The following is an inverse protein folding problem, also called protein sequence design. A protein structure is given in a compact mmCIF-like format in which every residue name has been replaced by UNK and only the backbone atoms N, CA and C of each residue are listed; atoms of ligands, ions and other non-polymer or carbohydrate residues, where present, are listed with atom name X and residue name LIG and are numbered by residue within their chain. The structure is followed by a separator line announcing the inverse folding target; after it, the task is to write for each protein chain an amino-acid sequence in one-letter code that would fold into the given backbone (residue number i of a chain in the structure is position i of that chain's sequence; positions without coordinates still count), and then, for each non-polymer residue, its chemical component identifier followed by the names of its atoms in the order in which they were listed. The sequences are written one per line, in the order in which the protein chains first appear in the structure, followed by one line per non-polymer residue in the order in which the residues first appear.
data_IF_311010559072
#
_entry.id   IF_311010559072
#
_cell.length_a   1.000
_cell.length_b   1.000
_cell.length_c   1.000
_cell.angle_alpha   90.00
_cell.angle_beta   90.00
_cell.angle_gamma   90.00
#
_symmetry.space_group_name_H-M   'P 1'
#
loop_
_entity.id
_entity.type
_entity.pdbx_description
1 polymer ?
#
# COMPACT_ATOMS: atom_id res chain seq x y z
N UNK A 1 -21.02 -9.85 -9.37
CA UNK A 1 -20.71 -8.70 -8.45
C UNK A 1 -20.24 -7.67 -9.40
N UNK A 2 -21.26 -7.01 -10.37
CA UNK A 2 -21.28 -5.92 -11.37
C UNK A 2 -20.40 -5.31 -9.93
N UNK A 3 -19.28 -4.54 -9.83
CA UNK A 3 -18.31 -3.35 -8.90
C UNK A 3 -19.63 -2.06 -9.37
N UNK A 4 -20.42 -1.36 -8.53
CA UNK A 4 -21.10 0.00 -9.06
C UNK A 4 -19.69 1.03 -10.20
N UNK A 5 -20.12 1.05 -10.82
CA UNK A 5 -19.18 2.18 -11.49
C UNK A 5 -19.19 3.43 -10.69
N UNK A 6 -17.68 3.43 -10.17
CA UNK A 6 -17.60 3.62 -8.57
C UNK A 6 -16.43 4.54 -9.76
N UNK A 7 -15.96 5.84 -9.99
CA UNK A 7 -15.54 6.52 -11.55
C UNK A 7 -14.20 6.00 -10.80
N UNK A 8 -12.83 6.80 -11.65
CA UNK A 8 -11.36 6.38 -11.46
C UNK A 8 -11.05 7.16 -10.28
N UNK A 9 -10.26 5.76 -9.58
CA UNK A 9 -9.25 5.88 -8.69
C UNK A 9 -9.47 7.00 -7.66
N UNK A 10 -9.17 7.87 -6.33
CA UNK A 10 -8.87 9.12 -6.12
C UNK A 10 -7.41 8.77 -5.27
N UNK A 11 -6.28 8.78 -5.01
CA UNK A 11 -4.93 8.57 -4.59
C UNK A 11 -5.44 9.31 -3.30
N UNK A 12 -5.87 9.05 -2.23
CA UNK A 12 -5.51 9.59 -0.87
C UNK A 12 -4.34 8.76 -0.22
N UNK A 13 -3.59 9.97 0.62
CA UNK A 13 -2.59 9.94 1.58
C UNK A 13 -2.88 10.41 3.17
N UNK A 14 -2.65 9.76 3.94
CA UNK A 14 -3.01 9.94 5.31
C UNK A 14 -1.93 9.80 6.34
N UNK A 15 -1.75 10.48 7.55
CA UNK A 15 -0.99 10.32 8.01
C UNK A 15 -1.17 9.20 8.69
N UNK A 16 0.08 8.10 9.64
CA UNK A 16 0.12 6.89 9.63
C UNK A 16 -0.89 6.41 10.68
N UNK A 17 -1.21 7.64 11.62
CA UNK A 17 -1.89 7.81 12.86
C UNK A 17 -3.43 7.75 12.42
N UNK A 18 -3.84 8.62 11.77
CA UNK A 18 -5.08 8.82 11.31
C UNK A 18 -5.32 7.57 10.44
N UNK A 19 -4.72 7.10 9.48
CA UNK A 19 -4.68 5.53 8.53
C UNK A 19 -5.56 5.07 9.66
N UNK A 20 -4.40 4.30 10.48
CA UNK A 20 -4.41 3.38 11.29
C UNK A 20 -5.93 3.26 12.32
N UNK A 21 -6.23 3.93 12.88
CA UNK A 21 -7.39 4.49 13.70
C UNK A 21 -8.54 4.55 12.90
N UNK A 22 -8.62 5.00 11.37
CA UNK A 22 -9.46 4.73 10.34
C UNK A 22 -9.91 3.14 9.87
N UNK A 23 -8.73 2.26 10.07
CA UNK A 23 -8.78 0.63 9.83
C UNK A 23 -9.50 0.21 11.06
N UNK A 24 -8.99 1.06 12.40
CA UNK A 24 -9.73 -0.05 13.67
C UNK A 24 -11.00 0.46 13.38
N UNK A 25 -11.53 1.56 13.34
CA UNK A 25 -12.92 1.95 13.17
C UNK A 25 -14.03 0.86 12.35
N UNK A 26 -12.73 0.69 11.67
CA UNK A 26 -13.94 0.16 10.01
C UNK A 26 -13.63 -1.19 9.94
N UNK A 27 -12.70 -1.86 11.20
CA UNK A 27 -13.01 -3.11 11.52
C UNK A 27 -13.90 -3.69 12.57
N UNK A 28 -14.18 -2.79 13.36
CA UNK A 28 -15.66 -2.87 13.88
C UNK A 28 -17.11 -2.80 13.22
N UNK A 29 -16.83 -2.43 11.84
CA UNK A 29 -17.70 -2.44 11.61
C UNK A 29 -18.30 -3.76 10.51
N UNK A 30 -17.17 -4.06 9.64
CA UNK A 30 -16.50 -5.56 9.11
C UNK A 30 -15.44 -5.18 7.97
N UNK A 31 -15.48 -6.71 7.54
CA UNK A 31 -14.11 -6.17 6.55
C UNK A 31 -14.82 -5.58 5.00
N UNK A 32 -13.65 -4.97 4.81
CA UNK A 32 -13.48 -4.16 3.29
C UNK A 32 -14.10 -3.07 3.09
N UNK A 33 -15.23 -2.34 4.40
CA UNK A 33 -15.74 -1.42 4.41
C UNK A 33 -15.02 0.07 4.48
N UNK A 34 -13.79 0.31 4.51
CA UNK A 34 -12.69 1.17 4.49
C UNK A 34 -13.29 2.42 3.62
N UNK A 35 -13.16 2.22 2.14
CA UNK A 35 -13.63 3.42 1.43
C UNK A 35 -14.93 3.27 1.71
N UNK A 36 -16.01 2.79 2.07
CA UNK A 36 -17.13 3.41 2.38
C UNK A 36 -17.30 4.52 3.41
N UNK A 37 -16.50 4.16 4.23
CA UNK A 37 -16.08 4.68 5.52
C UNK A 37 -15.47 6.04 5.02
N UNK A 38 -14.35 6.23 4.20
CA UNK A 38 -13.81 7.35 3.37
C UNK A 38 -15.48 8.27 2.68
N UNK A 39 -16.16 7.60 1.85
CA UNK A 39 -17.33 8.25 1.46
C UNK A 39 -18.48 9.30 2.26
N UNK A 40 -18.45 8.20 3.60
CA UNK A 40 -19.27 8.62 4.27
C UNK A 40 -18.28 10.23 5.44
N UNK A 41 -17.41 9.78 5.06
CA UNK A 41 -16.67 11.01 5.87
C UNK A 41 -16.91 12.34 5.01
N UNK A 42 -16.39 12.06 3.46
CA UNK A 42 -16.63 12.86 2.67
C UNK A 42 -18.31 13.81 2.39
N UNK A 43 -19.08 13.05 2.65
CA UNK A 43 -20.33 13.71 2.64
C UNK A 43 -20.84 14.16 3.81
N UNK A 44 -20.64 13.71 5.11
CA UNK A 44 -20.43 14.52 6.37
C UNK A 44 -20.00 16.01 5.51
N UNK A 45 -18.54 16.14 5.34
CA UNK A 45 -18.16 16.82 4.99
C UNK A 45 -18.40 18.72 3.91
N UNK A 46 -19.27 17.55 3.31
CA UNK A 46 -20.36 18.24 2.35
C UNK A 46 -21.65 18.70 2.67
N UNK A 47 -22.13 18.12 4.26
CA UNK A 47 -23.48 18.41 5.10
C UNK A 47 -23.24 20.03 4.96
N UNK A 48 -22.25 20.56 5.59
CA UNK A 48 -22.25 21.49 6.09
C UNK A 48 -20.71 22.36 5.31
N UNK A 49 -21.29 22.75 4.05
CA UNK A 49 -19.74 23.36 3.42
C UNK A 49 -18.97 24.57 3.88
N UNK A 50 -20.85 25.46 4.70
CA UNK A 50 -20.18 26.74 5.51
C UNK A 50 -19.43 26.47 6.47
N UNK A 51 -19.29 25.39 7.43
CA UNK A 51 -18.20 25.53 8.08
C UNK A 51 -16.80 25.05 8.01
N UNK A 52 -16.68 24.44 6.88
CA UNK A 52 -15.21 23.73 6.58
C UNK A 52 -14.37 24.58 6.19
N UNK A 53 -14.44 26.56 5.80
CA UNK A 53 -13.32 26.98 5.74
C UNK A 53 -12.87 27.36 7.01
N UNK A 54 -13.58 27.21 8.51
CA UNK A 54 -13.02 27.89 9.79
C UNK A 54 -12.14 26.61 9.89
N UNK A 55 -12.84 24.99 9.92
CA UNK A 55 -12.14 23.82 10.41
C UNK A 55 -11.19 23.62 9.85
N UNK A 56 -11.32 24.09 8.21
CA UNK A 56 -9.55 23.72 7.30
C UNK A 56 -8.55 24.78 7.99
N UNK A 57 -8.84 26.21 8.07
CA UNK A 57 -7.80 26.86 8.72
C UNK A 57 -7.43 26.38 10.01
N UNK A 58 -8.13 25.66 10.77
CA UNK A 58 -7.92 25.41 12.08
C UNK A 58 -7.25 24.30 12.15
N UNK A 59 -7.27 23.01 11.07
CA UNK A 59 -6.45 22.47 10.87
C UNK A 59 -5.06 22.50 10.08
N UNK A 60 -5.25 23.77 9.29
CA UNK A 60 -4.09 24.04 8.59
C UNK A 60 -2.72 24.74 10.07
N UNK A 61 -3.72 25.32 10.97
CA UNK A 61 -3.24 26.07 12.32
C UNK A 61 -2.27 25.06 13.35
N UNK A 62 -3.35 23.69 13.08
CA UNK A 62 -2.80 22.67 14.21
C UNK A 62 -1.74 21.91 13.73
N UNK A 63 -1.80 21.79 12.40
CA UNK A 63 -0.86 21.09 11.50
C UNK A 63 0.84 21.93 11.31
N UNK A 64 0.49 23.42 11.40
CA UNK A 64 1.67 24.08 11.30
C UNK A 64 2.35 23.97 12.67
N UNK A 65 1.42 24.14 13.91
CA UNK A 65 1.98 23.82 14.82
C UNK A 65 2.65 22.76 15.40
N UNK A 66 1.83 21.51 15.09
CA UNK A 66 2.76 19.80 15.38
C UNK A 66 3.69 19.91 14.47
N UNK A 67 3.80 20.45 13.23
CA UNK A 67 4.84 20.27 12.54
C UNK A 67 6.24 21.64 12.95
N UNK A 68 6.13 22.31 14.03
CA UNK A 68 7.04 23.27 14.74
C UNK A 68 7.88 22.32 15.37
N UNK A 69 9.17 22.51 14.94
CA UNK A 69 10.45 21.82 14.79
C UNK A 69 11.02 21.87 16.62
N UNK A 70 10.67 20.98 17.27
CA UNK A 70 11.71 20.93 18.91
C UNK A 70 13.58 21.06 18.48
N UNK A 71 13.36 22.24 18.43
CA UNK A 71 14.90 22.30 17.99
C UNK A 71 15.88 21.53 18.84
N UNK A 72 17.00 20.87 18.26
CA UNK A 72 18.12 20.30 19.14
C UNK A 72 18.78 21.69 19.51
N UNK A 73 19.94 20.98 20.98
CA UNK A 73 20.19 22.16 21.69
C UNK A 73 21.71 20.98 21.50
N UNK A 74 22.32 21.72 20.45
CA UNK A 74 24.32 21.35 20.43
C UNK A 74 24.73 22.64 20.60
N UNK A 75 25.85 22.16 21.61
CA UNK A 75 27.48 22.83 22.40
C UNK A 75 28.09 22.82 21.20
N UNK A 76 28.75 24.20 20.65
CA UNK A 76 29.75 24.51 19.09
C UNK A 76 30.48 25.13 20.16
N UNK A 77 31.58 24.79 20.28
CA UNK A 77 32.94 25.25 20.58
C UNK A 77 34.02 25.95 19.48
N UNK A 78 33.82 27.38 19.24
CA UNK A 78 34.51 28.52 18.14
C UNK A 78 35.32 28.94 18.68
N UNK A 79 36.39 29.17 17.62
CA UNK A 79 37.69 30.06 17.96
C UNK A 79 36.98 31.60 18.17
N UNK A 80 37.56 32.88 18.88
CA UNK A 80 37.02 33.89 19.06
C UNK A 80 36.69 34.81 18.05
N UNK A 81 37.35 34.75 16.87
CA UNK A 81 37.16 35.25 15.40
C UNK A 81 36.00 34.83 14.35
N UNK A 82 35.60 33.42 14.59
CA UNK A 82 34.34 33.10 13.97
C UNK A 82 33.64 33.37 15.08
N UNK A 83 33.54 33.67 16.29
CA UNK A 83 32.48 33.87 17.18
C UNK A 83 31.84 35.14 17.16
N UNK A 84 32.87 36.21 17.57
CA UNK A 84 32.72 37.65 17.05
C UNK A 84 31.87 37.95 15.58
N UNK A 85 32.37 37.27 14.16
CA UNK A 85 31.97 36.92 12.89
C UNK A 85 30.43 36.87 12.61
N UNK A 86 30.21 35.72 13.36
CA UNK A 86 28.90 34.93 13.27
C UNK A 86 28.03 35.81 14.62
N UNK A 87 28.20 36.49 15.89
CA UNK A 87 27.52 37.29 16.49
C UNK A 87 27.09 38.69 15.63
N UNK A 88 28.18 39.67 14.79
CA UNK A 88 27.66 40.15 14.15
C UNK A 88 26.49 39.99 12.77
N UNK A 89 26.86 38.80 12.21
CA UNK A 89 25.95 38.79 11.08
C UNK A 89 24.40 38.27 11.53
N UNK A 90 24.36 38.04 12.91
CA UNK A 90 23.16 38.18 13.88
C UNK A 90 22.27 38.75 14.05
N UNK A 91 23.08 39.95 14.19
CA UNK A 91 22.81 41.51 14.80
C UNK A 91 22.53 41.83 13.57
N UNK A 92 23.26 42.13 11.83
CA UNK A 92 23.45 42.61 10.65
C UNK A 92 21.83 42.31 10.07
N UNK A 93 21.46 41.04 10.43
CA UNK A 93 20.32 40.52 9.79
C UNK A 93 19.16 40.53 10.41
N UNK A 94 18.78 40.58 12.07
CA UNK A 94 17.97 40.94 13.05
C UNK A 94 17.74 39.60 13.44
N UNK A 95 18.41 38.27 12.81
CA UNK A 95 18.33 37.11 13.67
C UNK A 95 19.41 36.52 14.83
N UNK A 96 19.05 35.07 14.63
CA UNK A 96 19.76 34.45 16.02
C UNK A 96 20.91 33.72 15.41
N UNK A 97 21.79 33.47 16.07
CA UNK A 97 23.27 32.79 15.76
C UNK A 97 22.58 31.08 15.49
N UNK A 98 21.80 30.87 15.90
CA UNK A 98 21.21 29.59 15.06
C UNK A 98 20.62 29.53 13.85
N UNK A 99 19.59 30.06 13.74
CA UNK A 99 19.85 30.71 11.90
C UNK A 99 20.63 31.11 11.05
N UNK A 100 21.50 31.50 11.95
CA UNK A 100 22.38 31.60 10.70
C UNK A 100 23.51 30.61 10.31
N UNK A 101 23.80 29.28 11.70
CA UNK A 101 24.31 28.14 11.73
C UNK A 101 23.58 26.89 10.62
N UNK A 102 21.97 27.09 10.96
CA UNK A 102 21.25 26.64 10.06
C UNK A 102 21.24 26.98 8.30
N UNK A 103 21.54 27.82 8.21
CA UNK A 103 21.48 28.58 6.83
C UNK A 103 22.97 27.91 6.34
N UNK A 104 24.18 28.06 7.16
CA UNK A 104 25.25 27.67 7.02
C UNK A 104 25.36 25.90 6.46
N UNK A 105 24.59 25.29 7.78
CA UNK A 105 24.42 23.64 7.35
C UNK A 105 23.53 23.31 5.79
N UNK A 106 22.90 24.25 5.72
CA UNK A 106 21.90 24.03 4.84
C UNK A 106 22.99 23.91 3.35
N UNK A 107 23.31 25.03 3.14
CA UNK A 107 24.48 25.12 2.24
C UNK A 107 25.54 24.47 1.80
N UNK A 108 26.21 23.68 3.14
CA UNK A 108 26.79 22.84 3.01
C UNK A 108 26.44 21.62 2.56
N UNK A 109 25.54 21.26 3.28
CA UNK A 109 24.48 20.12 2.69
C UNK A 109 24.02 19.76 1.07
N UNK A 110 23.64 21.16 0.55
CA UNK A 110 23.28 21.18 -0.81
C UNK A 110 24.48 21.13 -1.50
N UNK A 111 26.06 21.94 -1.20
CA UNK A 111 26.78 21.62 -2.21
C UNK A 111 27.70 20.73 -1.98
N UNK A 112 27.35 19.41 -3.04
CA UNK A 112 27.82 18.25 -3.31
C UNK A 112 29.55 18.64 -3.34
N UNK A 113 30.34 18.72 -2.19
CA UNK A 113 32.07 19.12 -2.72
C UNK A 113 32.94 17.97 -1.96
N UNK A 114 34.05 18.24 -1.98
CA UNK A 114 35.44 17.31 -1.14
C UNK A 114 34.94 18.83 0.33
N UNK A 115 34.42 17.82 1.28
CA UNK A 115 33.88 18.07 2.86
C UNK A 115 35.38 17.50 3.70
N UNK A 116 35.64 15.93 3.51
CA UNK A 116 35.97 15.62 4.24
C UNK A 116 37.73 15.86 4.59
N UNK A 117 38.36 16.29 3.95
CA UNK A 117 39.96 16.74 4.46
C UNK A 117 39.79 18.26 5.26
N UNK A 118 38.74 19.16 5.34
CA UNK A 118 38.19 19.85 5.73
C UNK A 118 37.77 19.82 7.40
N UNK A 119 37.01 18.65 7.11
CA UNK A 119 36.02 18.07 8.51
C UNK A 119 37.24 17.92 10.12
N UNK A 120 38.26 16.85 9.69
CA UNK A 120 39.34 16.56 9.92
C UNK A 120 40.27 17.12 10.70
N UNK A 121 40.57 18.56 9.83
CA UNK A 121 41.67 19.27 9.71
C UNK A 121 40.60 20.42 11.50
N UNK A 122 39.50 20.34 11.19
CA UNK A 122 38.47 21.54 12.21
C UNK A 122 37.98 20.80 13.63
N UNK A 123 38.53 19.02 13.39
CA UNK A 123 38.28 17.79 14.43
C UNK A 123 39.97 18.11 15.82
N UNK A 124 41.09 17.75 14.53
CA UNK A 124 42.10 18.35 14.90
C UNK A 124 42.45 20.16 16.02
N UNK A 125 41.19 20.87 15.87
CA UNK A 125 42.05 22.23 16.30
C UNK A 125 41.67 22.41 18.06
N UNK A 126 42.89 22.88 18.60
CA UNK A 126 42.97 22.92 19.74
C UNK A 126 42.94 24.72 20.34
N UNK A 127 42.45 25.89 19.44
CA UNK A 127 42.39 26.78 19.69
C UNK A 127 40.87 27.38 19.78
N UNK A 128 39.65 26.28 20.44
CA UNK A 128 38.32 26.52 20.16
C UNK A 128 37.76 26.67 21.63
N UNK A 129 37.59 28.38 22.24
CA UNK A 129 38.02 28.46 23.49
C UNK A 129 36.87 29.37 23.86
N UNK A 130 35.75 29.51 22.78
CA UNK A 130 34.37 30.22 22.86
C UNK A 130 33.18 29.23 22.34
N UNK A 131 32.54 28.51 23.66
CA UNK A 131 31.32 27.50 23.77
C UNK A 131 30.13 28.38 23.27
N UNK A 132 29.36 27.91 22.75
CA UNK A 132 28.30 28.72 21.78
C UNK A 132 27.21 27.77 21.90
N UNK A 133 25.43 27.82 22.24
CA UNK A 133 24.57 27.48 22.14
C UNK A 133 23.79 27.07 20.71
N UNK A 134 24.09 25.94 20.25
CA UNK A 134 22.91 26.27 18.52
C UNK A 134 21.86 25.39 18.60
N UNK A 135 20.70 25.82 18.35
CA UNK A 135 19.21 25.42 18.18
C UNK A 135 19.37 25.08 16.31
N UNK A 136 19.46 23.43 16.24
CA UNK A 136 19.41 22.70 14.93
C UNK A 136 18.25 21.70 14.84
N UNK A 137 17.78 21.85 13.14
CA UNK A 137 17.11 20.45 12.87
C UNK A 137 17.51 19.37 13.11
N UNK A 138 16.40 18.43 13.98
CA UNK A 138 17.13 17.37 14.22
C UNK A 138 17.20 16.67 13.11
N UNK A 139 16.26 16.30 11.92
CA UNK A 139 16.58 15.98 9.94
C UNK A 139 17.82 16.40 9.57
N UNK A 140 18.43 17.50 10.21
CA UNK A 140 19.21 18.27 9.56
C UNK A 140 20.71 17.16 9.83
N UNK A 141 20.69 17.42 11.07
CA UNK A 141 21.44 16.54 11.86
C UNK A 141 21.53 15.02 11.99
N UNK A 142 20.87 14.17 11.27
CA UNK A 142 20.56 12.83 11.01
C UNK A 142 21.59 12.93 9.65
N UNK A 143 20.90 13.89 8.48
CA UNK A 143 21.67 14.03 7.36
C UNK A 143 22.81 14.58 7.30
N UNK A 144 23.53 15.23 8.03
CA UNK A 144 25.08 15.50 8.70
C UNK A 144 25.60 14.73 8.81
N UNK A 145 25.34 13.40 10.08
CA UNK A 145 25.81 12.29 10.05
C UNK A 145 26.29 11.09 9.05
N UNK A 146 24.87 10.69 8.49
CA UNK A 146 24.60 10.04 7.63
C UNK A 146 26.21 10.57 6.15
N UNK A 147 25.85 11.89 5.71
CA UNK A 147 27.15 12.53 5.30
C UNK A 147 28.41 12.42 5.56
N UNK A 148 29.08 11.92 6.91
CA UNK A 148 30.02 11.79 7.45
C UNK A 148 30.32 10.41 7.46
N UNK A 149 29.15 9.42 7.12
CA UNK A 149 29.33 8.00 7.45
C UNK A 149 30.23 7.60 8.68
N UNK A 150 30.09 8.38 9.55
CA UNK A 150 30.99 7.64 10.79
C UNK A 150 30.50 8.50 12.36
N UNK A 151 29.71 7.84 13.22
CA UNK A 151 29.62 8.09 14.57
C UNK A 151 30.00 8.82 15.39
N UNK A 152 29.59 10.19 15.76
CA UNK A 152 30.85 10.71 16.84
C UNK A 152 30.25 12.32 16.79
N UNK A 153 30.25 12.83 18.26
CA UNK A 153 29.49 14.22 18.29
C UNK A 153 30.81 15.21 17.96
N UNK A 154 32.14 14.99 18.18
CA UNK A 154 33.68 15.54 17.48
C UNK A 154 33.53 16.08 16.14
N UNK A 155 33.07 14.82 15.07
CA UNK A 155 32.85 15.38 13.98
C UNK A 155 32.03 16.05 13.52
N UNK A 156 30.67 15.54 14.21
CA UNK A 156 29.98 16.27 13.69
C UNK A 156 29.59 17.88 14.16
N UNK A 157 30.53 18.46 14.92
CA UNK A 157 30.67 19.42 15.13
C UNK A 157 31.82 20.34 14.84
N UNK A 158 32.38 19.38 14.22
CA UNK A 158 33.73 19.63 13.24
C UNK A 158 33.09 20.12 11.56
N UNK A 159 31.99 19.30 11.40
CA UNK A 159 31.40 19.30 10.21
C UNK A 159 30.65 20.89 10.40
N UNK A 160 29.92 21.31 11.21
CA UNK A 160 29.20 21.99 11.99
C UNK A 160 30.22 23.40 11.91
N UNK A 161 31.46 23.33 12.28
CA UNK A 161 32.34 24.46 12.29
C UNK A 161 32.59 24.76 10.67
N UNK A 162 33.10 23.52 9.90
CA UNK A 162 32.97 23.96 8.47
C UNK A 162 32.32 24.76 7.99
N UNK A 163 31.18 23.94 8.11
CA UNK A 163 30.15 24.85 7.52
C UNK A 163 29.90 26.50 7.76
N UNK A 164 29.94 26.88 8.87
CA UNK A 164 30.06 28.01 9.30
C UNK A 164 30.97 29.10 9.04
N UNK A 165 32.17 28.25 8.63
CA UNK A 165 33.35 29.15 8.00
C UNK A 165 33.18 29.26 6.87
N UNK A 166 32.91 28.33 6.07
CA UNK A 166 32.24 28.68 4.72
C UNK A 166 31.37 29.40 4.14
N UNK A 167 30.35 30.14 5.28
CA UNK A 167 29.25 30.96 5.45
C UNK A 167 30.36 32.28 5.37
N UNK A 168 31.26 32.05 6.20
CA UNK A 168 31.83 33.31 6.53
C UNK A 168 33.10 33.42 5.51
N UNK A 169 33.44 33.45 5.04
CA UNK A 169 34.04 33.14 4.18
C UNK A 169 33.44 33.36 2.87
N UNK A 170 32.07 32.88 2.25
CA UNK A 170 31.15 33.97 1.18
C UNK A 170 30.00 33.95 1.95
N UNK A 171 29.24 35.27 2.45
CA UNK A 171 28.26 35.44 2.89
C UNK A 171 27.31 36.21 2.29
N UNK A 172 27.65 36.30 0.53
CA UNK A 172 26.82 36.32 -0.86
C UNK A 172 25.19 35.85 -0.44
N UNK A 173 24.13 36.39 -0.80
CA UNK A 173 23.11 35.53 -0.85
C UNK A 173 22.17 35.12 0.16
N UNK A 174 23.05 35.45 1.74
CA UNK A 174 22.40 35.56 3.19
C UNK A 174 20.81 35.98 2.94
N UNK A 175 20.51 37.40 2.73
CA UNK A 175 19.07 36.87 2.88
C UNK A 175 18.11 36.45 2.40
N UNK A 176 18.46 35.91 0.82
CA UNK A 176 17.67 35.08 -0.14
C UNK A 176 17.37 33.86 0.98
N UNK A 177 18.27 33.06 1.45
CA UNK A 177 18.79 32.20 2.08
C UNK A 177 18.17 32.00 3.65
N UNK A 178 18.13 33.16 3.99
CA UNK A 178 17.47 32.88 5.40
C UNK A 178 15.45 33.31 5.16
N UNK A 179 15.12 34.16 4.08
CA UNK A 179 14.07 33.54 3.95
C UNK A 179 13.14 32.52 3.01
N UNK A 180 14.03 31.85 2.51
CA UNK A 180 14.21 30.30 2.10
C UNK A 180 13.59 29.12 2.91
N UNK A 181 14.88 29.66 3.90
CA UNK A 181 15.16 28.51 4.94
C UNK A 181 13.96 28.99 6.20
N UNK A 182 13.55 30.37 6.08
CA UNK A 182 12.46 30.74 6.86
C UNK A 182 11.46 29.96 7.13
N UNK A 183 11.01 29.78 5.55
CA UNK A 183 9.49 28.82 5.41
C UNK A 183 9.36 27.62 5.88
N UNK A 184 11.19 27.26 5.83
CA UNK A 184 11.37 25.54 5.51
C UNK A 184 11.78 25.74 7.79
N UNK A 185 11.66 26.19 7.87
CA UNK A 185 11.99 26.60 9.50
C UNK A 185 11.16 26.23 10.48
N UNK A 186 9.92 26.22 9.94
CA UNK A 186 8.77 26.22 11.07
C UNK A 186 8.16 25.17 11.30
N UNK A 187 8.68 24.12 10.07
CA UNK A 187 7.28 23.25 9.50
C UNK A 187 8.61 22.21 8.81
N UNK A 188 8.32 21.04 9.91
CA UNK A 188 8.85 19.58 9.08
C UNK A 188 7.94 18.94 8.01
N UNK A 189 8.49 18.48 7.03
CA UNK A 189 6.95 17.86 5.76
C UNK A 189 6.15 17.27 6.52
N UNK A 190 5.66 17.30 6.15
CA UNK A 190 4.08 16.51 6.71
C UNK A 190 4.33 14.97 6.12
N UNK A 191 4.32 14.26 7.04
CA UNK A 191 4.58 12.51 6.90
C UNK A 191 3.10 11.94 6.24
N UNK A 192 3.26 11.49 5.40
CA UNK A 192 2.07 11.40 4.88
C UNK A 192 2.36 9.83 4.51
N UNK A 193 1.38 8.43 5.12
CA UNK A 193 1.37 7.33 4.88
C UNK A 193 1.53 6.79 3.20
N UNK A 194 1.12 5.42 2.86
CA UNK A 194 1.10 5.06 1.79
C UNK A 194 -0.43 5.63 0.83
N UNK A 195 -0.18 5.69 0.13
CA UNK A 195 -1.20 6.18 -0.84
C UNK A 195 -2.18 5.09 -0.70
N UNK A 196 -3.26 5.11 -0.67
CA UNK A 196 -4.56 4.69 -0.15
C UNK A 196 -5.44 4.90 -1.68
N UNK A 197 -6.20 4.02 -2.71
CA UNK A 197 -6.80 4.26 -3.43
C UNK A 197 -8.31 4.30 -2.85
N UNK A 198 -9.31 5.57 -3.18
CA UNK A 198 -10.47 5.28 -2.84
C UNK A 198 -11.66 5.75 -3.85
N UNK A 199 -12.38 4.86 -4.52
CA UNK A 199 -13.35 5.28 -5.66
C UNK A 199 -14.59 6.23 -5.08
N UNK A 200 -14.86 7.44 -5.47
CA UNK A 200 -16.00 8.12 -5.49
C UNK A 200 -16.69 8.02 -6.56
N UNK A 201 -18.11 8.37 -6.63
CA UNK A 201 -18.87 8.58 -7.43
C UNK A 201 -18.93 9.92 -8.26
N UNK A 202 -19.24 10.55 -9.79
CA UNK A 202 -18.99 11.69 -10.05
C UNK A 202 -19.63 12.74 -9.59
N UNK A 203 -20.59 12.69 -9.01
CA UNK A 203 -21.42 14.10 -8.35
C UNK A 203 -20.70 13.91 -7.04
N UNK A 204 -20.29 12.96 -6.34
CA UNK A 204 -19.17 13.46 -5.39
C UNK A 204 -17.76 14.06 -5.19
N UNK A 205 -17.32 13.26 -6.60
CA UNK A 205 -16.26 13.97 -6.92
C UNK A 205 -16.48 15.57 -7.41
N UNK A 206 -17.57 16.03 -8.52
CA UNK A 206 -17.54 17.44 -8.76
C UNK A 206 -18.14 18.21 -7.57
N UNK A 207 -18.21 17.65 -6.54
CA UNK A 207 -18.77 18.43 -5.25
C UNK A 207 -17.59 18.87 -4.69
N UNK A 208 -16.62 17.75 -4.47
CA UNK A 208 -15.23 18.33 -3.95
C UNK A 208 -14.42 18.84 -4.22
N UNK A 209 -14.13 19.07 -6.05
CA UNK A 209 -13.73 19.77 -6.50
C UNK A 209 -13.99 21.04 -6.74
N UNK A 210 -15.65 21.45 -6.37
CA UNK A 210 -15.78 22.54 -6.78
C UNK A 210 -15.84 23.26 -4.95
N UNK A 211 -16.01 22.46 -4.24
CA UNK A 211 -15.45 23.24 -2.60
C UNK A 211 -13.97 23.91 -2.44
N UNK A 212 -12.84 22.29 -3.23
CA UNK A 212 -11.71 22.66 -3.24
C UNK A 212 -11.27 24.09 -4.01
N UNK A 213 -11.84 23.96 -5.08
CA UNK A 213 -11.73 25.25 -5.49
C UNK A 213 -12.19 26.54 -5.00
N UNK A 214 -13.27 26.59 -4.78
CA UNK A 214 -13.42 27.36 -3.35
C UNK A 214 -12.33 28.49 -2.04
N UNK A 215 -11.89 26.93 -2.18
CA UNK A 215 -11.40 27.49 -0.50
C UNK A 215 -9.43 27.20 -0.99
N UNK A 216 -9.15 27.48 -2.26
CA UNK A 216 -7.76 27.33 -2.72
C UNK A 216 -6.97 25.64 -1.45
N UNK A 217 -7.83 25.01 -2.08
CA UNK A 217 -7.63 23.43 -1.44
C UNK A 217 -7.38 22.82 -2.30
N UNK A 218 -6.91 21.55 -2.31
CA UNK A 218 -6.95 19.98 -2.87
C UNK A 218 -7.88 19.09 -2.34
N UNK A 219 -8.20 18.50 -2.81
CA UNK A 219 -9.31 16.70 -2.75
C UNK A 219 -9.07 16.26 -1.54
N UNK A 220 -7.60 15.64 -1.72
CA UNK A 220 -6.40 15.15 -0.25
C UNK A 220 -6.75 15.67 0.56
N UNK A 221 -6.65 17.21 0.93
CA UNK A 221 -6.80 18.00 2.14
C UNK A 221 -7.97 18.44 2.99
N UNK A 222 -8.94 18.56 1.91
CA UNK A 222 -10.63 18.37 2.65
C UNK A 222 -10.92 16.70 2.62
N UNK A 223 -10.36 15.52 1.98
CA UNK A 223 -10.15 14.47 2.50
C UNK A 223 -9.69 13.84 3.92
N UNK A 224 -8.25 14.59 4.31
CA UNK A 224 -7.83 14.59 5.41
C UNK A 224 -8.76 15.39 7.06
N UNK A 225 -9.26 16.27 6.18
CA UNK A 225 -10.33 17.24 7.12
C UNK A 225 -11.43 16.31 7.79
N UNK A 226 -11.73 15.68 6.36
CA UNK A 226 -13.12 15.04 6.63
C UNK A 226 -13.34 13.66 7.50
N UNK A 227 -11.66 13.08 7.32
CA UNK A 227 -11.54 11.80 8.12
C UNK A 227 -10.80 12.43 9.65
N UNK A 228 -10.25 13.65 9.57
CA UNK A 228 -10.35 13.80 11.52
C UNK A 228 -11.44 14.39 12.10
N UNK A 229 -12.69 14.95 11.08
CA UNK A 229 -13.88 15.34 11.86
C UNK A 229 -14.41 14.04 11.87
N UNK A 230 -14.28 13.03 11.09
CA UNK A 230 -14.86 11.45 11.20
C UNK A 230 -14.52 11.02 12.59
N UNK A 231 -13.64 11.02 12.99
CA UNK A 231 -12.58 10.47 14.43
C UNK A 231 -12.87 11.17 15.35
N UNK A 232 -12.98 12.60 15.36
CA UNK A 232 -13.14 13.14 16.49
C UNK A 232 -14.82 13.14 16.58
N UNK A 233 -15.89 12.86 15.86
CA UNK A 233 -17.20 12.32 15.98
C UNK A 233 -17.75 11.11 15.07
N UNK A 234 -17.06 10.16 15.88
CA UNK A 234 -17.72 8.82 15.39
C UNK A 234 -19.25 8.04 15.27
N UNK A 235 -20.37 9.36 15.43
CA UNK A 235 -21.13 8.77 15.47
C UNK A 235 -22.12 7.96 14.35
N UNK A 236 -23.22 7.21 14.80
CA UNK A 236 -23.82 6.50 13.40
C UNK A 236 -22.97 5.72 12.47
N UNK A 237 -21.92 5.61 12.66
CA UNK A 237 -20.97 4.94 11.39
C UNK A 237 -21.33 3.68 10.70
N UNK A 238 -21.79 2.68 11.35
CA UNK A 238 -22.63 1.53 10.91
C UNK A 238 -24.15 1.80 10.49
N UNK A 239 -24.35 2.41 10.86
CA UNK A 239 -25.69 2.97 9.52
C UNK A 239 -25.56 3.80 8.52
N UNK A 240 -24.52 4.30 8.70
CA UNK A 240 -23.96 5.60 7.39
C UNK A 240 -23.31 4.65 6.68
N UNK A 241 -22.61 4.29 6.96
CA UNK A 241 -21.41 3.70 6.15
C UNK A 241 -22.13 2.03 5.35
N UNK A 242 -23.38 1.37 5.81
CA UNK A 242 -24.76 0.43 5.65
C UNK A 242 -25.18 1.56 4.48
N UNK A 243 -25.74 2.36 4.53
CA UNK A 243 -26.70 3.71 3.56
C UNK A 243 -25.94 3.71 2.83
N UNK A 244 -24.62 4.06 2.81
CA UNK A 244 -23.50 4.56 2.12
C UNK A 244 -23.02 3.24 0.82
N UNK A 245 -22.71 1.90 1.35
CA UNK A 245 -22.78 1.12 0.65
C UNK A 245 -24.46 0.59 -0.29
N UNK A 246 -25.32 0.92 0.23
CA UNK A 246 -26.77 0.53 -0.56
C UNK A 246 -27.01 1.50 -1.30
N UNK A 247 -26.49 3.32 -1.52
CA UNK A 247 -26.93 4.23 -2.33
C UNK A 247 -27.32 3.80 -3.33
N UNK A 248 -26.36 3.26 -4.10
CA UNK A 248 -26.46 2.79 -5.80
C UNK A 248 -27.80 2.24 -6.17
N UNK A 249 -28.43 2.78 -6.50
CA UNK A 249 -30.20 1.90 -7.02
C UNK A 249 -29.82 0.88 -8.22
N UNK A 250 -28.80 0.65 -8.29
CA UNK A 250 -28.84 -0.26 -9.73
C UNK A 250 -28.77 -1.47 -8.82
N UNK A 251 -28.20 -1.87 -7.63
CA UNK A 251 -28.22 -3.15 -6.72
C UNK A 251 -28.83 -3.05 -5.22
N UNK A 252 -29.18 -2.07 -4.87
CA UNK A 252 -30.10 -1.93 -3.67
C UNK A 252 -31.05 -2.96 -3.24
N UNK A 253 -31.64 -3.48 -4.28
CA UNK A 253 -32.67 -4.58 -4.13
C UNK A 253 -31.87 -6.23 -3.88
N UNK A 254 -30.77 -6.42 -4.72
CA UNK A 254 -30.01 -7.09 -4.88
C UNK A 254 -29.31 -7.69 -3.71
N UNK A 255 -28.44 -6.48 -2.97
CA UNK A 255 -27.84 -6.53 -1.73
C UNK A 255 -28.85 -6.47 0.03
N UNK A 256 -29.74 -5.70 -0.98
CA UNK A 256 -31.22 -5.74 0.84
C UNK A 256 -31.26 -7.35 0.53
N UNK A 257 -32.05 -8.27 -0.11
CA UNK A 257 -32.45 -9.56 -0.43
C UNK A 257 -31.86 -10.31 -0.06
N UNK A 258 -30.37 -10.22 -0.07
CA UNK A 258 -29.31 -10.90 0.06
C UNK A 258 -28.97 -10.72 1.85
N UNK A 259 -28.88 -9.50 2.31
CA UNK A 259 -28.65 -9.30 3.80
C UNK A 259 -29.91 -9.85 4.56
N UNK A 260 -31.19 -9.76 4.31
CA UNK A 260 -32.47 -10.53 4.53
C UNK A 260 -32.35 -12.05 4.81
N UNK A 261 -31.46 -12.73 3.94
CA UNK A 261 -31.34 -13.85 3.51
C UNK A 261 -30.73 -14.12 4.32
N UNK A 262 -29.60 -13.49 5.08
CA UNK A 262 -28.16 -13.96 6.11
C UNK A 262 -28.94 -13.64 7.37
N UNK A 263 -29.89 -12.58 7.86
CA UNK A 263 -30.54 -12.42 8.61
C UNK A 263 -31.30 -13.37 9.19
N UNK A 264 -32.19 -14.13 8.26
CA UNK A 264 -33.35 -15.02 7.95
C UNK A 264 -32.57 -16.54 8.45
N UNK A 265 -31.21 -16.53 7.76
CA UNK A 265 -30.27 -18.07 7.96
C UNK A 265 -30.07 -17.80 9.67
N UNK A 266 -29.97 -16.72 10.19
CA UNK A 266 -29.26 -16.51 11.32
C UNK A 266 -29.81 -16.59 12.56
N UNK A 267 -31.12 -16.42 12.16
CA UNK A 267 -32.66 -16.62 12.75
C UNK A 267 -33.65 -17.50 13.16
N UNK A 268 -33.02 -18.95 11.99
CA UNK A 268 -33.88 -19.98 12.43
C UNK A 268 -32.89 -20.65 13.16
N UNK A 269 -33.54 -21.09 14.23
CA UNK A 269 -33.22 -21.86 15.21
C UNK A 269 -32.59 -23.28 15.07
N UNK A 270 -31.69 -24.20 16.07
CA UNK A 270 -30.73 -24.87 15.75
C UNK A 270 -30.94 -26.27 15.86
N UNK A 271 -32.28 -26.84 16.04
CA UNK A 271 -32.94 -27.92 16.63
C UNK A 271 -33.31 -28.51 15.12
N UNK A 272 -33.24 -29.09 14.10
CA UNK A 272 -33.36 -29.46 13.05
C UNK A 272 -32.16 -29.71 11.99
N UNK A 273 -31.52 -30.18 12.93
CA UNK A 273 -29.83 -30.77 11.84
C UNK A 273 -29.72 -32.06 12.25
N UNK A 274 -30.30 -32.73 11.28
CA UNK A 274 -29.62 -34.49 10.73
C UNK A 274 -28.11 -34.20 10.70
N UNK A 275 -27.26 -35.60 10.90
CA UNK A 275 -26.04 -35.33 11.62
C UNK A 275 -24.88 -34.45 10.59
N UNK A 276 -24.56 -33.27 11.16
CA UNK A 276 -23.52 -32.66 10.53
C UNK A 276 -22.44 -33.00 10.20
N UNK A 277 -22.07 -33.42 8.53
CA UNK A 277 -21.03 -33.44 8.22
C UNK A 277 -19.97 -32.13 8.31
N UNK A 278 -19.32 -32.34 9.21
CA UNK A 278 -18.78 -30.77 10.35
C UNK A 278 -18.42 -29.51 8.74
N UNK A 279 -18.77 -28.63 8.84
CA UNK A 279 -19.00 -27.60 7.51
C UNK A 279 -17.66 -26.89 7.73
N UNK A 280 -16.42 -27.09 7.37
CA UNK A 280 -15.80 -26.21 8.02
C UNK A 280 -15.79 -24.97 7.65
N UNK A 281 -15.15 -23.90 8.72
CA UNK A 281 -15.50 -22.50 8.50
C UNK A 281 -15.01 -22.23 7.15
N UNK A 282 -16.14 -21.36 6.52
CA UNK A 282 -15.87 -20.14 5.32
C UNK A 282 -14.68 -19.37 5.56
N UNK A 283 -14.00 -19.62 4.68
CA UNK A 283 -12.30 -18.51 5.28
C UNK A 283 -12.72 -17.20 4.52
N UNK A 284 -12.47 -15.77 5.35
CA UNK A 284 -12.33 -14.37 5.43
C UNK A 284 -10.91 -14.26 4.59
N UNK A 285 -10.61 -15.38 3.54
CA UNK A 285 -9.02 -14.89 2.94
C UNK A 285 -9.08 -15.31 1.50
N UNK A 286 -8.38 -14.98 0.82
CA UNK A 286 -8.02 -15.67 -0.68
C UNK A 286 -9.14 -16.53 -1.34
N UNK A 287 -9.99 -16.44 -1.97
CA UNK A 287 -10.77 -17.01 -2.35
C UNK A 287 -10.24 -18.57 -3.33
N UNK A 288 -8.88 -18.87 -3.30
CA UNK A 288 -8.27 -19.96 -3.50
C UNK A 288 -7.62 -20.43 -2.48
N UNK A 289 -8.09 -20.33 -1.48
CA UNK A 289 -6.97 -20.73 -0.07
C UNK A 289 -5.33 -20.57 -0.04
N UNK A 290 -4.85 -21.38 0.89
CA UNK A 290 -3.76 -20.84 0.71
C UNK A 290 -2.54 -21.43 -0.24
N UNK A 291 -1.58 -21.30 -0.48
CA UNK A 291 -0.21 -20.97 -0.88
C UNK A 291 0.16 -22.38 -0.93
N UNK A 292 0.20 -23.25 -1.93
CA UNK A 292 1.08 -24.79 -1.61
C UNK A 292 2.05 -25.09 -2.79
N UNK A 293 3.37 -25.25 -2.45
CA UNK A 293 4.70 -25.21 -3.25
C UNK A 293 4.67 -26.34 -3.98
N UNK A 294 4.16 -26.69 -5.26
CA UNK A 294 4.72 -28.56 -5.60
C UNK A 294 6.03 -28.32 -6.43
N UNK A 295 6.63 -29.35 -6.54
CA UNK A 295 8.43 -29.64 -7.46
C UNK A 295 7.95 -30.57 -8.78
N UNK A 296 8.59 -29.82 -9.85
CA UNK A 296 8.31 -30.17 -10.99
C UNK A 296 9.59 -29.96 -11.54
N UNK A 297 9.79 -30.84 -12.86
CA UNK A 297 10.58 -30.74 -13.80
C UNK A 297 10.71 -29.84 -14.36
N UNK A 298 11.71 -29.06 -15.12
CA UNK A 298 12.08 -27.76 -15.71
C UNK A 298 10.88 -27.45 -16.89
N UNK A 299 10.98 -28.81 -17.78
CA UNK A 299 10.02 -29.08 -19.11
C UNK A 299 8.58 -29.05 -18.72
N UNK A 300 8.68 -29.78 -17.46
CA UNK A 300 6.42 -29.70 -17.34
C UNK A 300 6.78 -28.23 -17.05
N UNK A 301 7.36 -27.31 -16.08
CA UNK A 301 6.85 -25.80 -15.86
C UNK A 301 6.92 -25.06 -17.05
N UNK A 302 7.75 -25.26 -18.14
CA UNK A 302 7.79 -24.73 -19.25
C UNK A 302 7.32 -25.07 -19.88
N UNK A 303 6.18 -26.07 -20.35
CA UNK A 303 5.09 -25.90 -20.86
C UNK A 303 3.53 -25.59 -20.16
N UNK A 304 4.07 -25.91 -18.72
CA UNK A 304 2.39 -25.18 -18.43
C UNK A 304 2.43 -23.96 -18.11
N UNK A 305 3.81 -22.85 -18.46
CA UNK A 305 3.45 -21.76 -18.26
C UNK A 305 3.27 -21.10 -19.74
N UNK A 306 4.01 -21.70 -20.79
CA UNK A 306 3.54 -21.89 -22.08
C UNK A 306 1.91 -22.00 -22.46
N UNK A 307 1.62 -22.92 -22.04
CA UNK A 307 0.18 -23.34 -22.09
C UNK A 307 -0.82 -22.42 -21.45
N UNK A 308 -0.13 -21.94 -19.96
CA UNK A 308 -1.15 -20.64 -18.90
C UNK A 308 -0.93 -19.44 -19.97
N UNK A 309 0.11 -19.16 -20.43
CA UNK A 309 -0.02 -17.76 -20.85
C UNK A 309 -0.66 -17.51 -22.06
N UNK A 310 -1.72 -18.52 -22.49
CA UNK A 310 -2.39 -18.26 -23.57
C UNK A 310 -3.92 -17.75 -23.13
N UNK A 311 -3.64 -18.54 -21.85
CA UNK A 311 -5.01 -17.47 -21.08
C UNK A 311 -4.80 -16.49 -20.17
N UNK A 312 -3.62 -16.26 -20.46
CA UNK A 312 -3.26 -14.58 -19.58
C UNK A 312 -1.85 -14.99 -18.58
N UNK A 313 -1.17 -13.77 -18.32
CA UNK A 313 -0.30 -14.09 -17.64
C UNK A 313 -0.34 -14.58 -16.21
N UNK A 314 0.49 -15.35 -15.81
CA UNK A 314 0.21 -16.10 -14.47
C UNK A 314 -0.78 -17.08 -13.97
N UNK A 315 -0.98 -17.94 -14.81
CA UNK A 315 -2.55 -18.65 -14.81
C UNK A 315 -2.08 -19.75 -14.63
N UNK A 316 -0.47 -20.49 -14.39
CA UNK A 316 -0.42 -21.73 -13.90
C UNK A 316 -1.14 -22.42 -12.76
N UNK A 317 -1.30 -21.55 -11.73
CA UNK A 317 -2.24 -21.92 -10.50
C UNK A 317 -3.83 -22.18 -11.25
N UNK A 318 -3.98 -21.19 -11.75
CA UNK A 318 -5.79 -22.09 -12.22
C UNK A 318 -5.70 -23.00 -13.26
N UNK A 319 -4.64 -23.36 -14.19
CA UNK A 319 -4.58 -24.70 -14.87
C UNK A 319 -4.19 -26.14 -13.90
N UNK A 320 -3.62 -25.77 -13.10
CA UNK A 320 -3.14 -26.91 -12.16
C UNK A 320 -4.16 -27.06 -11.42
N UNK A 321 -4.80 -25.94 -11.05
CA UNK A 321 -6.64 -26.23 -9.78
C UNK A 321 -7.52 -27.56 -11.06
N UNK A 322 -7.37 -26.66 -12.04
CA UNK A 322 -8.48 -27.63 -13.09
C UNK A 322 -8.17 -29.09 -13.76
N UNK A 323 -6.55 -29.05 -13.50
CA UNK A 323 -6.15 -30.76 -13.95
C UNK A 323 -6.08 -31.36 -11.94
N UNK A 324 -6.23 -30.59 -11.34
CA UNK A 324 -6.62 -31.60 -9.88
C UNK A 324 -7.95 -31.85 -9.91
N UNK A 325 -8.87 -30.83 -10.32
CA UNK A 325 -10.03 -31.55 -10.32
C UNK A 325 -10.71 -32.39 -11.68
N UNK A 326 -10.33 -32.37 -12.27
CA UNK A 326 -10.39 -33.65 -13.75
C UNK A 326 -9.72 -34.96 -12.68
N UNK A 327 -8.35 -34.69 -12.08
CA UNK A 327 -8.35 -36.06 -11.43
C UNK A 327 -9.12 -36.69 -10.84
N UNK A 328 -9.31 -36.18 -9.98
CA UNK A 328 -10.37 -36.27 -8.92
C UNK A 328 -11.83 -36.38 -9.14
N UNK A 329 -12.35 -35.96 -10.48
CA UNK A 329 -13.85 -36.56 -10.89
C UNK A 329 -13.35 -37.52 -11.91
N UNK A 330 -11.94 -37.96 -12.38
CA UNK A 330 -11.81 -38.92 -12.89
C UNK A 330 -11.87 -40.86 -12.42
N UNK A 331 -12.61 -41.69 -12.91
CA UNK A 331 -13.01 -43.07 -12.23
C UNK A 331 -11.69 -43.62 -12.62
N UNK A 332 -10.71 -43.33 -13.43
CA UNK A 332 -9.45 -43.97 -13.98
C UNK A 332 -8.27 -43.81 -13.16
N UNK A 333 -8.38 -43.06 -12.16
CA UNK A 333 -7.21 -42.10 -11.59
C UNK A 333 -6.18 -42.97 -10.74
N UNK A 334 -6.76 -44.22 -10.51
CA UNK A 334 -5.44 -45.28 -9.79
C UNK A 334 -4.47 -45.90 -11.03
N UNK A 335 -5.41 -46.24 -12.21
CA UNK A 335 -4.99 -46.86 -13.56
C UNK A 335 -3.87 -45.77 -14.33
N UNK A 336 -4.18 -44.74 -14.35
CA UNK A 336 -3.40 -43.35 -14.37
C UNK A 336 -2.19 -43.05 -13.72
N UNK A 337 -2.15 -43.21 -12.09
CA UNK A 337 -1.00 -43.70 -11.55
C UNK A 337 0.00 -44.83 -11.69
N UNK A 338 -0.75 -45.32 -11.56
CA UNK A 338 0.06 -46.62 -11.88
C UNK A 338 0.83 -46.53 -13.20
N UNK A 339 0.54 -46.24 -14.13
CA UNK A 339 0.58 -45.69 -15.31
C UNK A 339 1.62 -44.65 -15.20
N UNK A 340 1.62 -43.95 -14.47
CA UNK A 340 2.59 -42.84 -14.27
C UNK A 340 4.33 -43.32 -13.63
N UNK A 341 3.43 -44.74 -12.74
CA UNK A 341 4.77 -44.73 -11.63
C UNK A 341 5.51 -45.54 -12.41
N UNK A 342 5.71 -46.30 -13.36
CA UNK A 342 5.88 -47.20 -14.28
C UNK A 342 7.04 -46.40 -14.74
N UNK A 343 6.97 -45.31 -15.58
CA UNK A 343 7.93 -44.51 -15.76
C UNK A 343 8.42 -43.37 -15.20
N UNK A 344 10.00 -43.72 -15.35
CA UNK A 344 10.95 -43.08 -14.63
C UNK A 344 10.84 -41.52 -14.82
N UNK A 345 10.62 -41.15 -13.64
CA UNK A 345 10.56 -39.26 -13.17
C UNK A 345 11.61 -38.78 -13.13
N UNK A 346 11.92 -37.58 -13.91
CA UNK A 346 12.81 -36.63 -13.89
C UNK A 346 13.20 -36.27 -12.39
N UNK A 347 14.17 -35.63 -12.33
CA UNK A 347 14.71 -34.89 -10.92
C UNK A 347 13.56 -33.94 -10.84
N UNK A 348 12.95 -33.57 -9.89
CA UNK A 348 12.24 -32.12 -9.76
C UNK A 348 12.56 -30.96 -8.88
N UNK A 349 13.11 -30.64 -9.66
CA UNK A 349 13.72 -29.01 -9.06
C UNK A 349 13.00 -27.59 -8.96
N UNK A 350 11.89 -28.04 -9.88
CA UNK A 350 11.46 -26.49 -10.47
C UNK A 350 10.35 -26.27 -9.44
N UNK A 351 9.99 -25.04 -8.90
CA UNK A 351 9.10 -24.82 -7.41
C UNK A 351 7.59 -23.75 -8.20
N UNK A 352 6.94 -24.24 -7.89
CA UNK A 352 5.32 -23.82 -8.55
C UNK A 352 4.70 -23.60 -7.79
N UNK A 353 4.00 -22.56 -7.02
CA UNK A 353 3.08 -22.20 -6.00
C UNK A 353 1.56 -22.41 -6.82
N UNK A 354 1.08 -22.84 -6.41
CA UNK A 354 -0.37 -23.22 -6.34
C UNK A 354 -1.32 -22.68 -4.91
N UNK A 355 -2.29 -21.88 -5.30
CA UNK A 355 -3.45 -21.85 -4.18
C UNK A 355 -4.61 -22.74 -4.64
N UNK A 356 -4.36 -23.39 -3.28
CA UNK A 356 -5.89 -24.44 -3.22
C UNK A 356 -6.60 -23.90 -2.00
N UNK A 357 -8.16 -24.00 -2.14
CA UNK A 357 -9.15 -23.99 -1.66
C UNK A 357 -8.65 -25.26 -0.96
N UNK A 358 -9.16 -25.10 0.70
CA UNK A 358 -9.27 -26.04 1.93
C UNK A 358 -10.26 -27.40 1.06
N UNK A 359 -11.15 -27.11 0.26
CA UNK A 359 -11.90 -28.09 0.27
C UNK A 359 -11.30 -29.38 -1.21
N UNK A 360 -11.15 -28.44 -2.00
CA UNK A 360 -10.11 -29.20 -2.84
C UNK A 360 -8.90 -29.86 -2.41
N UNK A 361 -7.91 -29.30 -1.29
CA UNK A 361 -6.88 -29.61 -0.47
C UNK A 361 -7.51 -31.00 -0.15
N UNK A 362 -8.54 -30.67 0.41
CA UNK A 362 -9.54 -31.90 1.36
C UNK A 362 -9.99 -33.27 0.41
N UNK A 363 -10.45 -32.75 -0.72
CA UNK A 363 -10.68 -33.72 -1.63
C UNK A 363 -9.06 -34.46 -2.18
N UNK A 364 -8.16 -33.89 -2.50
CA UNK A 364 -6.92 -33.95 -2.70
C UNK A 364 -6.23 -35.22 -1.55
N UNK A 365 -6.39 -35.15 -0.92
CA UNK A 365 -6.25 -35.88 0.95
C UNK A 365 -6.74 -37.37 0.46
N UNK A 366 -7.96 -36.67 0.32
CA UNK A 366 -8.97 -38.10 0.68
C UNK A 366 -8.42 -39.28 -1.02
N UNK A 367 -8.54 -38.40 -2.17
CA UNK A 367 -7.96 -39.17 -3.20
C UNK A 367 -6.20 -39.54 -2.84
N UNK A 368 -5.49 -39.57 -2.66
CA UNK A 368 -4.22 -39.59 -1.80
C UNK A 368 -3.84 -40.88 -1.10
N UNK A 369 -5.25 -40.43 -0.02
CA UNK A 369 -5.44 -41.80 1.08
C UNK A 369 -5.75 -43.10 0.24
N UNK A 370 -6.53 -43.01 -0.24
CA UNK A 370 -7.37 -43.92 -1.44
C UNK A 370 -6.54 -44.48 -2.09
N UNK A 371 -5.48 -43.93 -2.81
CA UNK A 371 -4.75 -44.52 -4.19
C UNK A 371 -3.18 -44.99 -3.41
N UNK A 372 -3.06 -44.56 -1.93
CA UNK A 372 -1.59 -44.77 -1.54
C UNK A 372 -0.49 -44.11 -1.95
N UNK A 373 -0.92 -42.74 -1.93
CA UNK A 373 0.10 -41.65 -2.96
C UNK A 373 0.14 -40.36 -2.10
N UNK A 374 0.59 -39.47 -2.51
CA UNK A 374 1.01 -38.00 -1.78
C UNK A 374 0.51 -36.99 -2.91
N UNK A 375 0.36 -35.57 -2.12
CA UNK A 375 -0.29 -34.52 -2.96
C UNK A 375 0.87 -34.41 -4.07
N UNK A 376 1.61 -34.60 -3.59
CA UNK A 376 3.43 -33.92 -4.84
C UNK A 376 3.30 -34.86 -5.93
N UNK A 377 2.71 -36.48 -6.20
CA UNK A 377 2.49 -37.00 -7.46
C UNK A 377 1.16 -36.87 -7.87
N UNK A 378 -0.38 -37.09 -6.82
CA UNK A 378 -1.33 -36.67 -7.59
C UNK A 378 -1.11 -34.56 -8.45
N UNK A 379 -0.31 -33.86 -7.76
CA UNK A 379 -0.79 -33.20 -8.69
C UNK A 379 0.40 -32.95 -10.10
N UNK A 380 1.13 -33.68 -9.54
CA UNK A 380 2.31 -33.82 -10.78
C UNK A 380 1.79 -34.65 -12.05
N UNK A 381 0.99 -35.96 -11.69
CA UNK A 381 -0.26 -36.32 -12.28
C UNK A 381 -1.34 -35.89 -12.85
N UNK A 382 -2.17 -34.89 -12.62
CA UNK A 382 -2.79 -33.82 -13.25
C UNK A 382 -1.98 -33.07 -14.22
N UNK A 383 -0.88 -32.32 -13.73
CA UNK A 383 -0.20 -31.33 -14.39
C UNK A 383 0.29 -32.42 -15.24
N UNK A 384 0.75 -33.29 -15.87
CA UNK A 384 1.21 -34.21 -17.22
C UNK A 384 -0.34 -34.50 -17.81
N UNK A 385 -1.34 -35.04 -16.81
CA UNK A 385 -2.16 -35.17 -17.63
C UNK A 385 -3.35 -34.19 -18.65
N UNK A 386 -3.23 -32.73 -17.88
CA UNK A 386 -3.89 -31.49 -18.37
C UNK A 386 -3.12 -31.19 -19.83
N UNK A 387 -1.60 -31.25 -19.89
CA UNK A 387 -0.66 -31.06 -20.65
C UNK A 387 -0.58 -32.10 -22.04
N UNK A 388 -1.16 -33.07 -21.71
CA UNK A 388 -1.44 -33.93 -22.59
C UNK A 388 -3.13 -34.01 -23.34
N UNK A 389 -4.14 -33.50 -22.64
CA UNK A 389 -5.58 -33.59 -22.77
C UNK A 389 -5.71 -32.27 -22.58
N UNK A 390 -5.53 -31.32 -22.82
CA UNK A 390 -5.70 -29.87 -22.98
C UNK A 390 -6.93 -29.17 -23.89
N UNK A 391 -7.38 -29.56 -25.10
CA UNK A 391 -8.41 -30.26 -26.29
C UNK A 391 -9.64 -29.76 -24.90
N UNK A 392 -10.72 -28.70 -25.22
CA UNK A 392 -11.72 -28.30 -24.97
C UNK A 392 -11.49 -27.78 -22.94
N UNK A 393 -10.44 -27.50 -22.78
CA UNK A 393 -9.95 -26.73 -21.18
C UNK A 393 -10.65 -25.44 -20.90
N UNK A 394 -10.81 -24.74 -21.87
CA UNK A 394 -10.83 -23.45 -22.08
C UNK A 394 -11.93 -22.84 -21.07
N UNK A 395 -13.05 -23.62 -21.21
CA UNK A 395 -14.31 -23.46 -20.40
C UNK A 395 -14.02 -23.60 -19.09
N UNK A 396 -13.79 -24.60 -18.61
CA UNK A 396 -12.73 -25.03 -17.50
C UNK A 396 -12.23 -24.13 -16.71
N UNK A 397 -11.14 -23.63 -17.39
CA UNK A 397 -9.66 -22.59 -17.21
C UNK A 397 -10.81 -21.13 -16.81
N UNK A 398 -12.07 -20.97 -17.94
CA UNK A 398 -12.56 -20.04 -17.18
C UNK A 398 -13.09 -19.75 -15.93
N UNK A 399 -13.87 -20.84 -16.23
CA UNK A 399 -15.11 -21.21 -14.67
C UNK A 399 -14.08 -21.70 -13.51
N UNK A 400 -12.38 -21.87 -13.76
CA UNK A 400 -11.75 -21.71 -12.46
C UNK A 400 -10.88 -20.59 -12.18
N UNK A 401 -10.50 -19.64 -13.01
CA UNK A 401 -10.52 -18.28 -13.04
C UNK A 401 -11.69 -17.61 -12.29
N UNK A 402 -12.74 -17.94 -12.61
CA UNK A 402 -14.05 -17.38 -12.01
C UNK A 402 -14.85 -17.71 -11.22
N UNK A 403 -14.75 -18.90 -10.63
CA UNK A 403 -14.76 -19.71 -9.31
C UNK A 403 -15.50 -18.65 -8.23
N UNK A 404 -15.54 -17.50 -8.20
CA UNK A 404 -15.59 -16.67 -7.21
C UNK A 404 -17.49 -15.99 -7.80
N UNK A 405 -18.64 -17.04 -7.57
CA UNK A 405 -19.56 -17.18 -7.97
C UNK A 405 -20.40 -16.02 -8.37
N UNK A 406 -19.67 -14.74 -8.59
CA UNK A 406 -20.51 -13.36 -8.43
C UNK A 406 -20.20 -12.85 -9.96
N UNK A 407 -19.52 -13.15 -10.00
CA UNK A 407 -18.57 -12.22 -11.76
C UNK A 407 -19.08 -13.21 -12.82
N UNK A 408 -19.21 -14.32 -13.19
CA UNK A 408 -18.88 -15.23 -14.24
C UNK A 408 -19.59 -14.81 -15.39
N UNK A 409 -20.52 -14.35 -15.56
CA UNK A 409 -21.33 -13.99 -16.81
C UNK A 409 -20.43 -12.71 -17.32
N UNK A 410 -19.51 -11.71 -16.47
CA UNK A 410 -19.03 -10.45 -16.88
C UNK A 410 -17.46 -10.49 -17.35
N UNK A 411 -17.17 -11.22 -16.78
CA UNK A 411 -15.49 -12.16 -16.67
C UNK A 411 -15.46 -12.31 -18.31
N UNK A 412 -16.29 -13.56 -18.65
CA UNK A 412 -16.69 -14.12 -19.79
C UNK A 412 -16.68 -13.21 -20.91
N UNK A 413 -17.95 -11.70 -20.82
CA UNK A 413 -17.94 -11.16 -21.69
C UNK A 413 -17.09 -10.62 -21.76
N UNK A 414 -15.86 -10.40 -21.10
CA UNK A 414 -14.48 -9.02 -20.85
C UNK A 414 -13.46 -10.35 -21.47
N UNK A 415 -13.68 -11.35 -21.38
CA UNK A 415 -12.80 -12.29 -21.74
C UNK A 415 -12.90 -12.65 -23.74
N UNK A 416 -14.29 -12.71 -23.71
CA UNK A 416 -14.52 -12.84 -25.18
C UNK A 416 -14.43 -11.18 -25.89
N UNK A 417 -14.47 -10.23 -25.21
CA UNK A 417 -14.06 -8.99 -25.99
C UNK A 417 -12.54 -8.57 -26.09
N UNK A 418 -11.82 -9.05 -24.99
CA UNK A 418 -10.15 -9.15 -25.13
C UNK A 418 -9.95 -10.18 -26.25
N UNK A 419 -10.38 -11.33 -26.67
CA UNK A 419 -9.77 -12.72 -27.81
C UNK A 419 -10.39 -11.72 -29.09
N UNK A 420 -11.18 -10.72 -29.11
CA UNK A 420 -11.96 -10.65 -30.11
C UNK A 420 -10.61 -9.65 -30.47
N UNK A 421 -10.63 -8.80 -29.66
CA UNK A 421 -9.17 -7.37 -30.03
C UNK A 421 -7.71 -8.19 -30.75
N UNK A 422 -7.58 -9.03 -29.88
CA UNK A 422 -6.30 -10.25 -29.73
C UNK A 422 -6.50 -10.75 -31.47
N UNK A 423 -7.75 -11.35 -31.71
CA UNK A 423 -7.87 -11.90 -33.30
C UNK A 423 -7.86 -10.80 -34.33
N UNK A 424 -8.38 -9.47 -33.89
CA UNK A 424 -7.66 -8.45 -35.06
C UNK A 424 -6.56 -8.08 -34.88
N UNK A 425 -5.55 -7.84 -33.90
CA UNK A 425 -3.96 -7.51 -33.55
C UNK A 425 -3.44 -8.62 -34.36
N UNK A 426 -3.91 -9.95 -34.98
CA UNK A 426 -2.92 -10.72 -35.31
C UNK A 426 -3.41 -10.52 -36.79
N UNK A 427 -4.50 -10.09 -37.03
CA UNK A 427 -5.30 -10.02 -38.77
C UNK A 427 -4.72 -8.93 -39.49
N UNK A 428 -3.45 -8.14 -39.20
CA UNK A 428 -3.15 -6.80 -39.55
C UNK A 428 -1.32 -7.56 -39.98
N UNK A 429 -1.58 -8.34 -40.11
CA UNK A 429 -0.29 -9.10 -40.68
C UNK A 429 -0.44 -10.27 -41.97
N UNK A 430 -1.06 -10.12 -43.10
CA UNK A 430 -0.93 -10.92 -44.28
C UNK A 430 -1.78 -9.01 -45.20
#
# INVERSE_FOLDING_TARGET
MGRVPVGDPIPLRFDPTTKQRLEELTADIGPRRFGALVRVAARRLLADPDRVPQALAQARRASADARRIPWAERPLDLDPATSTRLHQLAHEFHTDRSAIVRVALHRFLTAAGRFRHPVLREDARTDLTCRTRVYLNPSTLVRLENLISRNGDALTAAAIRVAVRRLLDDPADLAADLTTISTARDLTPETLGPRTNVHFDDDLRDQLDNLAGRLDSDRAELMRLAARQLLANPRDLDQAVTKEIYRGDANRVKLLARNTRRRQTAAADPTTRAPAVRKAPSPQGNPFGKRHVFRFDEDTKRRLEELADEYGPRRVSALLRVGIRRLIENPAADEALAQARRVAAPPRTARVDVALDDELLAHLDALADRLGSNRQELVHLAATRILRFHHNIENRMLDEMFRAQNNRKHLLAKHARRERIRRMDRGSGT
#
